data_IF_611268069952
#
_entry.id   IF_611268069952
#
_cell.length_a   1.000
_cell.length_b   1.000
_cell.length_c   1.000
_cell.angle_alpha   90.00
_cell.angle_beta   90.00
_cell.angle_gamma   90.00
#
_symmetry.space_group_name_H-M   'P 1'
#
loop_
_entity.id
_entity.type
_entity.pdbx_description
1 polymer ?
#
# COMPACT_ATOMS: atom_id res chain seq x y z
N UNK A 1 -11.00 12.96 7.57
CA UNK A 1 -10.52 13.26 6.12
C UNK A 1 -9.32 12.03 6.17
N UNK A 2 -8.46 11.59 5.40
CA UNK A 2 -7.49 11.24 5.27
C UNK A 2 -7.01 11.23 3.70
N UNK A 3 -5.47 11.57 3.45
CA UNK A 3 -5.16 11.42 2.16
C UNK A 3 -4.15 10.33 2.14
N UNK A 4 -4.54 9.35 0.77
CA UNK A 4 -3.71 7.90 0.75
C UNK A 4 -3.11 8.51 -0.10
N UNK A 5 -1.69 7.86 -0.54
CA UNK A 5 -0.54 8.06 -1.22
C UNK A 5 0.46 7.04 -1.49
N UNK A 6 0.57 6.80 -2.94
CA UNK A 6 1.92 5.85 -2.97
C UNK A 6 2.68 6.25 -4.15
N UNK A 7 3.75 4.68 -4.85
CA UNK A 7 4.24 5.88 -5.71
C UNK A 7 3.46 5.42 -7.15
N UNK A 8 2.90 5.23 -7.47
CA UNK A 8 1.89 5.01 -8.76
C UNK A 8 2.27 3.63 -9.66
N UNK A 9 2.43 2.76 -8.91
CA UNK A 9 2.74 1.74 -9.45
C UNK A 9 1.55 1.04 -10.97
N UNK A 10 0.64 0.60 -10.52
CA UNK A 10 -0.17 -0.09 -11.50
C UNK A 10 -0.71 1.32 -12.31
N UNK A 11 -0.77 2.41 -11.59
CA UNK A 11 -1.37 3.60 -12.43
C UNK A 11 -0.48 3.90 -13.93
N UNK A 12 0.81 4.27 -13.09
CA UNK A 12 1.73 4.08 -14.25
C UNK A 12 1.86 3.32 -14.88
N UNK A 13 2.10 2.17 -14.34
CA UNK A 13 2.21 1.02 -15.83
C UNK A 13 1.15 0.88 -16.75
N UNK A 14 0.32 1.40 -16.39
CA UNK A 14 -0.97 1.61 -17.51
C UNK A 14 -0.45 2.70 -18.57
N UNK A 15 0.14 3.63 -18.29
CA UNK A 15 0.63 4.92 -18.65
C UNK A 15 2.26 4.93 -19.57
N UNK A 16 2.78 3.41 -19.62
CA UNK A 16 4.21 2.86 -20.08
C UNK A 16 4.93 3.42 -19.04
N UNK A 17 5.05 3.88 -17.91
CA UNK A 17 5.52 4.05 -16.77
C UNK A 17 5.92 3.16 -15.97
N UNK A 18 7.39 3.39 -15.07
CA UNK A 18 7.49 2.63 -14.24
C UNK A 18 7.60 3.59 -12.63
N UNK A 19 7.09 2.89 -11.60
CA UNK A 19 6.81 3.73 -10.69
C UNK A 19 7.79 4.95 -10.42
N UNK A 20 7.26 6.40 -9.43
CA UNK A 20 8.30 7.19 -9.50
C UNK A 20 9.20 6.59 -8.43
N UNK A 21 10.72 7.42 -8.94
CA UNK A 21 12.03 6.83 -7.71
C UNK A 21 11.90 7.45 -6.04
N UNK A 22 11.94 6.70 -5.36
CA UNK A 22 12.22 7.25 -4.08
C UNK A 22 12.24 8.18 -3.51
N UNK A 23 13.46 8.63 -4.06
CA UNK A 23 13.91 10.00 -3.55
C UNK A 23 13.67 11.10 -4.43
N UNK A 24 12.87 10.80 -5.64
CA UNK A 24 11.64 12.23 -6.11
C UNK A 24 10.25 11.43 -5.24
N UNK A 25 9.92 10.81 -4.55
CA UNK A 25 8.79 10.41 -3.76
C UNK A 25 9.04 11.36 -2.67
N UNK A 26 10.12 10.75 -2.15
CA UNK A 26 10.23 11.67 -0.80
C UNK A 26 10.33 13.20 -0.46
N UNK A 27 10.99 13.50 -1.65
CA UNK A 27 10.83 14.65 -1.54
C UNK A 27 9.18 14.94 -2.01
N UNK A 28 8.46 14.55 -2.66
CA UNK A 28 7.48 15.20 -2.92
C UNK A 28 6.36 15.23 -1.73
N UNK A 29 6.96 13.88 -0.68
CA UNK A 29 5.86 13.84 -0.13
C UNK A 29 6.17 15.18 1.25
N UNK A 30 7.64 15.52 1.38
CA UNK A 30 7.96 16.68 1.89
C UNK A 30 7.31 17.87 1.71
N UNK A 31 7.41 17.98 0.52
CA UNK A 31 6.60 19.24 -0.14
C UNK A 31 5.20 19.11 0.18
N UNK A 32 4.33 18.09 0.02
CA UNK A 32 3.08 17.55 0.23
C UNK A 32 2.77 18.22 1.49
N UNK A 33 3.54 17.48 2.68
CA UNK A 33 3.50 17.82 3.85
C UNK A 33 3.47 19.39 4.78
N UNK A 34 4.26 20.01 3.82
CA UNK A 34 4.77 21.39 4.15
C UNK A 34 3.58 22.71 3.47
N UNK A 35 2.57 21.58 2.48
CA UNK A 35 1.56 22.67 1.82
C UNK A 35 0.33 22.13 2.97
N UNK A 36 -0.09 21.20 3.42
CA UNK A 36 -0.87 20.70 4.20
C UNK A 36 -0.94 21.51 5.31
N UNK A 37 0.08 22.06 6.40
CA UNK A 37 0.68 22.86 6.87
C UNK A 37 0.47 24.14 6.86
N UNK A 38 -0.11 24.88 5.34
CA UNK A 38 -0.11 25.34 4.75
C UNK A 38 1.51 26.86 4.71
N UNK A 39 2.59 25.74 4.93
CA UNK A 39 3.72 26.47 4.67
C UNK A 39 4.03 27.47 3.02
N UNK A 40 5.09 28.55 3.33
CA UNK A 40 5.54 28.68 2.27
C UNK A 40 6.40 27.98 1.45
N UNK A 41 6.84 27.33 0.14
CA UNK A 41 7.30 26.25 -0.26
C UNK A 41 8.39 27.47 -1.01
N UNK A 42 9.86 27.43 -1.28
CA UNK A 42 10.88 27.83 -2.03
C UNK A 42 9.99 27.53 -3.54
N UNK A 43 10.26 28.04 -4.43
CA UNK A 43 10.00 27.54 -5.96
C UNK A 43 11.36 26.58 -6.08
N UNK A 44 12.58 27.21 -5.77
CA UNK A 44 13.88 26.19 -5.69
C UNK A 44 14.17 24.46 -5.16
N UNK A 45 13.23 24.56 -4.40
CA UNK A 45 12.55 23.27 -3.05
C UNK A 45 11.57 22.52 -4.29
N UNK A 46 11.11 23.26 -5.03
CA UNK A 46 10.12 21.96 -5.77
C UNK A 46 10.40 21.33 -6.92
N UNK A 47 11.39 21.58 -7.50
CA UNK A 47 12.80 20.45 -8.52
C UNK A 47 11.29 20.32 -9.71
N UNK A 48 11.01 21.69 -10.48
CA UNK A 48 10.31 20.98 -11.40
C UNK A 48 11.47 21.00 -12.76
N UNK A 49 10.64 19.88 -13.51
CA UNK A 49 11.71 19.52 -15.06
C UNK A 49 11.37 20.92 -15.44
N UNK A 50 12.49 21.76 -16.76
CA UNK A 50 12.31 22.33 -17.60
C UNK A 50 11.26 22.07 -18.72
N UNK A 51 11.71 20.65 -18.50
CA UNK A 51 11.11 19.92 -19.76
C UNK A 51 9.34 20.04 -19.91
N UNK A 52 8.74 20.08 -18.15
CA UNK A 52 7.02 20.09 -18.04
C UNK A 52 6.68 21.69 -18.30
N UNK A 53 7.84 22.50 -17.71
CA UNK A 53 6.95 24.06 -17.35
C UNK A 53 8.57 24.71 -17.52
N UNK A 54 8.96 25.74 -18.08
CA UNK A 54 10.01 26.95 -18.37
C UNK A 54 9.96 27.29 -16.82
N UNK A 55 10.96 28.26 -17.02
CA UNK A 55 10.92 29.20 -15.67
C UNK A 55 10.02 30.26 -15.86
N UNK A 56 9.34 30.95 -14.54
CA UNK A 56 8.09 31.74 -14.55
C UNK A 56 9.27 33.02 -15.30
N UNK A 57 10.66 33.51 -15.45
CA UNK A 57 11.13 34.48 -16.16
C UNK A 57 11.19 34.67 -17.11
N UNK A 58 10.63 33.34 -18.38
CA UNK A 58 10.23 33.54 -19.42
C UNK A 58 8.97 34.17 -20.16
N UNK A 59 8.50 35.14 -19.02
CA UNK A 59 7.44 35.07 -18.86
C UNK A 59 7.51 36.93 -18.81
N UNK A 60 8.86 37.52 -18.57
CA UNK A 60 9.51 38.92 -18.43
C UNK A 60 8.48 39.74 -17.75
N UNK A 61 7.63 39.13 -16.62
CA UNK A 61 7.24 39.96 -15.34
C UNK A 61 7.73 40.94 -14.89
N UNK A 62 6.91 41.93 -14.16
CA UNK A 62 7.28 43.23 -13.40
C UNK A 62 7.82 42.67 -12.00
N UNK A 63 6.97 41.86 -11.76
CA UNK A 63 6.92 40.99 -10.49
C UNK A 63 6.38 39.40 -10.60
N UNK A 64 7.50 38.66 -9.68
CA UNK A 64 6.82 36.88 -9.34
C UNK A 64 6.83 36.73 -8.04
N UNK A 65 6.31 35.60 -7.72
CA UNK A 65 5.93 35.12 -6.67
C UNK A 65 7.50 34.69 -6.19
N UNK A 66 8.27 34.32 -4.89
CA UNK A 66 9.05 33.71 -5.02
C UNK A 66 9.05 32.39 -3.96
N UNK A 67 7.91 31.99 -3.92
CA UNK A 67 6.94 30.85 -3.78
C UNK A 67 5.75 30.59 -3.95
N UNK A 68 5.77 29.16 -2.82
CA UNK A 68 4.25 28.63 -3.55
C UNK A 68 3.31 28.23 -1.96
N UNK A 69 2.37 28.44 -1.93
CA UNK A 69 1.05 28.10 -0.28
C UNK A 69 0.28 27.62 -1.25
N UNK A 70 -0.63 27.07 -0.27
CA UNK A 70 -2.25 26.70 -0.16
C UNK A 70 -2.39 27.90 1.18
N UNK A 71 -2.88 28.99 0.73
CA UNK A 71 -3.06 30.60 1.81
C UNK A 71 -4.70 30.28 1.41
N UNK A 72 -4.95 29.58 1.44
CA UNK A 72 -6.81 29.49 1.87
C UNK A 72 -7.16 28.29 2.45
N UNK A 73 -6.07 27.63 3.02
CA UNK A 73 -6.11 26.40 4.61
C UNK A 73 -5.70 27.29 5.78
N UNK A 74 -7.26 27.61 6.30
CA UNK A 74 -7.05 28.15 7.37
C UNK A 74 -6.11 27.74 8.57
N UNK A 75 -5.12 28.61 9.25
CA UNK A 75 -4.14 27.80 10.30
C UNK A 75 -5.10 27.43 11.37
N UNK A 76 -6.00 27.47 11.59
CA UNK A 76 -6.74 26.89 12.84
C UNK A 76 -7.57 25.47 12.02
N UNK A 77 -7.44 25.06 11.14
CA UNK A 77 -7.60 23.47 10.33
C UNK A 77 -6.64 23.03 11.11
N UNK A 78 -7.13 21.64 11.84
CA UNK A 78 -6.48 20.27 11.80
C UNK A 78 -6.09 20.14 10.34
N UNK A 79 -4.75 19.29 9.98
CA UNK A 79 -3.51 19.28 8.84
C UNK A 79 -4.35 17.89 8.42
N UNK A 80 -4.58 17.86 7.45
CA UNK A 80 -5.30 16.29 6.71
C UNK A 80 -4.03 14.99 7.21
N UNK A 81 -4.08 14.23 7.79
CA UNK A 81 -3.03 12.97 7.81
C UNK A 81 -2.96 12.38 6.61
N UNK A 82 -1.59 12.26 6.38
CA UNK A 82 -0.88 11.46 5.10
C UNK A 82 -0.71 10.17 5.14
N UNK A 83 -1.43 9.27 4.56
CA UNK A 83 -1.16 7.82 4.72
C UNK A 83 -0.16 7.34 3.63
N UNK A 84 0.86 6.32 3.60
CA UNK A 84 1.74 6.56 2.56
C UNK A 84 1.67 4.55 2.62
N UNK A 85 1.16 4.10 1.31
CA UNK A 85 1.29 2.69 0.89
C UNK A 85 2.66 2.19 0.89
N UNK A 86 3.23 1.47 1.35
CA UNK A 86 4.85 0.80 1.33
C UNK A 86 4.70 -0.40 1.30
N UNK A 87 5.99 -1.12 0.68
CA UNK A 87 6.15 -2.41 0.50
C UNK A 87 7.64 -2.13 0.92
N UNK A 88 8.46 -1.96 -0.13
CA UNK A 88 9.54 -2.22 -0.34
C UNK A 88 10.56 -1.34 1.00
N UNK A 89 11.99 -1.29 1.92
CA UNK A 89 12.02 -1.09 2.97
C UNK A 89 12.35 0.32 2.93
N UNK A 90 12.88 0.75 1.42
CA UNK A 90 13.63 2.32 1.20
C UNK A 90 11.72 3.30 1.34
N UNK A 91 11.12 2.97 0.91
CA UNK A 91 9.42 3.19 1.04
C UNK A 91 8.97 3.11 1.98
N UNK A 92 9.28 2.10 2.76
CA UNK A 92 8.93 2.53 4.39
C UNK A 92 9.98 3.45 4.85
N UNK A 93 10.61 3.42 4.83
CA UNK A 93 11.57 4.14 5.75
C UNK A 93 11.45 5.57 5.33
N UNK A 94 10.79 5.83 3.90
CA UNK A 94 10.77 7.71 3.22
C UNK A 94 9.42 7.78 3.55
N UNK A 95 8.26 6.75 3.79
CA UNK A 95 7.28 6.97 4.50
C UNK A 95 7.10 7.16 6.19
N UNK A 96 7.67 6.39 6.71
CA UNK A 96 8.25 6.67 8.54
C UNK A 96 8.34 8.04 8.79
N UNK A 97 9.41 8.76 7.50
CA UNK A 97 10.02 10.10 8.27
C UNK A 97 8.91 11.09 7.79
N UNK A 98 7.99 10.83 6.97
CA UNK A 98 7.12 11.99 6.19
C UNK A 98 5.37 11.65 6.39
N UNK A 99 4.93 10.40 6.40
CA UNK A 99 3.41 10.50 7.19
C UNK A 99 2.82 10.22 8.10
N UNK A 100 1.85 10.55 8.85
CA UNK A 100 1.32 9.98 9.81
C UNK A 100 0.57 8.68 10.20
N UNK A 101 0.59 8.18 8.82
CA UNK A 101 0.12 6.32 9.14
C UNK A 101 1.06 5.78 7.53
N UNK A 102 1.57 4.67 7.94
CA UNK A 102 1.76 3.68 6.73
C UNK A 102 0.64 2.65 6.94
N UNK A 103 0.58 2.42 5.54
CA UNK A 103 -0.29 1.10 4.98
C UNK A 103 0.60 0.41 4.13
N UNK A 104 0.32 -0.90 5.04
CA UNK A 104 1.63 -1.89 4.64
C UNK A 104 0.79 -2.71 3.20
N UNK A 105 1.58 -3.14 2.14
CA UNK A 105 0.96 -4.13 1.00
C UNK A 105 2.20 -5.05 1.16
N UNK A 106 1.76 -5.95 2.40
CA UNK A 106 3.50 -6.93 2.85
C UNK A 106 2.38 -8.58 2.75
N UNK A 107 0.93 -8.76 2.53
CA UNK A 107 0.86 -9.63 2.56
C UNK A 107 -0.51 -10.00 3.95
N UNK A 108 -0.83 -11.07 4.17
CA UNK A 108 -1.03 -11.33 5.89
C UNK A 108 0.03 -12.38 6.60
N UNK A 109 0.90 -12.43 6.23
CA UNK A 109 1.41 -13.23 7.46
C UNK A 109 1.91 -12.20 8.71
N UNK A 110 2.45 -12.32 9.90
CA UNK A 110 2.56 -11.66 10.51
C UNK A 110 4.00 -11.45 10.57
N UNK A 111 5.04 -12.15 10.55
CA UNK A 111 6.46 -11.80 10.04
C UNK A 111 6.69 -10.62 9.49
N UNK A 112 5.96 -11.03 8.47
CA UNK A 112 5.98 -9.80 7.45
C UNK A 112 5.85 -8.42 7.50
N UNK A 113 4.64 -8.09 8.68
CA UNK A 113 4.38 -6.65 8.83
C UNK A 113 4.94 -6.47 10.22
N UNK A 114 5.85 -7.18 10.52
CA UNK A 114 6.32 -7.10 12.35
C UNK A 114 7.71 -6.66 11.49
N UNK A 115 8.51 -7.27 10.43
CA UNK A 115 9.64 -6.27 9.87
C UNK A 115 9.20 -5.48 8.83
N UNK A 116 8.03 -5.28 8.68
CA UNK A 116 7.57 -4.01 8.10
C UNK A 116 8.00 -2.64 9.14
N UNK A 117 7.17 -3.01 10.36
CA UNK A 117 7.11 -2.22 11.39
C UNK A 117 8.57 -1.81 12.14
N UNK A 118 9.46 -2.76 11.78
CA UNK A 118 10.93 -2.85 12.24
C UNK A 118 11.17 -1.61 11.61
N UNK A 119 11.57 -1.89 10.83
CA UNK A 119 11.88 -1.08 9.14
C UNK A 119 10.81 0.25 9.71
N UNK A 120 10.22 0.66 9.98
CA UNK A 120 9.47 2.27 10.07
C UNK A 120 10.65 2.56 11.23
N UNK A 121 10.10 2.26 12.45
CA UNK A 121 10.65 2.65 13.85
C UNK A 121 12.54 2.63 13.69
N UNK A 122 12.91 1.92 13.28
CA UNK A 122 14.22 1.78 12.43
C UNK A 122 15.05 3.57 12.16
N UNK A 123 14.12 3.19 10.74
CA UNK A 123 14.00 4.76 9.81
C UNK A 123 13.50 6.06 11.03
N UNK A 124 12.88 6.11 11.57
CA UNK A 124 12.35 7.36 12.84
C UNK A 124 13.56 7.53 13.34
N UNK A 125 13.88 6.17 14.37
CA UNK A 125 15.08 6.79 15.18
C UNK A 125 16.44 7.45 14.32
N UNK A 126 16.80 6.95 13.21
CA UNK A 126 17.36 6.97 12.67
C UNK A 126 17.55 8.50 11.96
N UNK A 127 16.32 9.33 12.11
CA UNK A 127 16.34 10.64 11.49
C UNK A 127 15.52 11.60 13.26
N UNK A 128 15.98 10.83 14.46
CA UNK A 128 15.59 11.72 15.12
C UNK A 128 14.43 11.81 15.92
N UNK A 129 13.57 11.43 15.04
CA UNK A 129 11.96 11.12 15.22
C UNK A 129 11.18 9.69 16.38
N UNK A 130 10.06 10.02 16.96
CA UNK A 130 9.51 9.44 17.61
C UNK A 130 8.91 8.36 17.62
N UNK A 131 9.90 7.06 17.28
CA UNK A 131 9.76 5.37 17.33
C UNK A 131 8.44 5.20 17.16
N UNK A 132 7.36 5.84 18.36
CA UNK A 132 6.03 5.31 18.42
C UNK A 132 4.66 6.33 18.10
N UNK A 133 5.05 7.41 17.34
CA UNK A 133 4.73 8.55 16.96
C UNK A 133 4.58 8.23 15.25
N UNK A 134 3.66 7.03 15.09
CA UNK A 134 3.55 6.75 13.80
C UNK A 134 2.31 5.61 13.97
N UNK A 135 1.22 5.62 12.73
CA UNK A 135 0.37 4.34 12.96
C UNK A 135 0.43 3.69 11.71
N UNK A 136 -0.14 2.58 12.11
CA UNK A 136 0.63 1.54 11.01
C UNK A 136 -0.59 0.82 10.45
N UNK A 137 -1.61 0.45 9.36
CA UNK A 137 -2.73 -0.30 8.96
C UNK A 137 -1.45 -1.03 7.58
N UNK A 138 -2.41 -1.99 7.28
CA UNK A 138 -2.34 -2.54 6.05
C UNK A 138 -3.27 -2.62 4.88
N UNK A 139 -3.44 -3.20 3.39
CA UNK A 139 -4.16 -3.76 2.85
C UNK A 139 -3.65 -5.18 2.94
N UNK A 140 -4.99 -5.88 3.07
CA UNK A 140 -5.10 -6.94 3.01
C UNK A 140 -6.38 -7.93 2.33
N UNK A 141 -5.64 -9.10 2.07
CA UNK A 141 -6.57 -9.77 0.63
C UNK A 141 -7.11 -10.68 2.29
N UNK A 142 -8.63 -10.30 2.04
CA UNK A 142 -9.70 -11.17 2.81
C UNK A 142 -10.96 -12.04 1.67
N UNK A 143 -10.90 -13.07 2.18
CA UNK A 143 -12.33 -14.10 1.75
C UNK A 143 -12.44 -15.06 2.77
N UNK A 144 -13.61 -14.70 3.32
CA UNK A 144 -14.22 -15.56 3.83
C UNK A 144 -15.20 -16.92 3.28
N UNK A 145 -15.22 -18.09 3.43
CA UNK A 145 -16.08 -18.99 3.21
C UNK A 145 -16.00 -20.34 3.66
N UNK A 146 -16.79 -21.10 3.90
CA UNK A 146 -16.81 -22.30 4.22
C UNK A 146 -15.99 -23.10 3.71
N UNK A 147 -16.08 -23.01 2.44
CA UNK A 147 -14.92 -23.63 1.36
C UNK A 147 -13.97 -23.15 1.35
N UNK A 148 -13.00 -23.68 1.43
CA UNK A 148 -11.51 -23.27 1.65
C UNK A 148 -10.89 -23.00 -0.02
N UNK A 149 -11.58 -23.90 -0.96
CA UNK A 149 -11.03 -23.65 -2.25
C UNK A 149 -11.47 -22.40 -2.74
N UNK A 150 -13.03 -22.48 -2.32
CA UNK A 150 -13.63 -21.54 -3.23
C UNK A 150 -13.15 -20.30 -2.83
N UNK A 151 -12.65 -20.42 -0.87
CA UNK A 151 -12.36 -18.75 -1.13
C UNK A 151 -10.51 -18.57 -1.76
N UNK A 152 -9.92 -19.76 -1.88
CA UNK A 152 -8.42 -19.58 -2.33
C UNK A 152 -8.68 -18.68 -3.92
N UNK A 153 -9.72 -19.45 -4.88
CA UNK A 153 -9.85 -19.29 -6.30
C UNK A 153 -10.62 -17.84 -6.07
N UNK A 154 -11.49 -17.56 -5.16
CA UNK A 154 -11.86 -16.03 -5.43
C UNK A 154 -10.69 -14.91 -4.59
N UNK A 155 -9.86 -15.32 -3.96
CA UNK A 155 -8.62 -14.37 -3.65
C UNK A 155 -7.69 -14.00 -4.25
N UNK A 156 -7.41 -14.82 -5.71
CA UNK A 156 -6.33 -14.97 -6.32
C UNK A 156 -5.76 -13.65 -7.12
N UNK A 157 -6.94 -12.93 -7.73
CA UNK A 157 -6.89 -11.84 -8.77
C UNK A 157 -6.32 -10.60 -8.06
N UNK A 158 -6.68 -10.76 -6.68
CA UNK A 158 -6.33 -9.70 -5.75
C UNK A 158 -4.77 -9.66 -5.04
N UNK A 159 -4.66 -11.13 -4.85
CA UNK A 159 -3.76 -11.79 -4.06
C UNK A 159 -2.43 -11.61 -5.28
N UNK A 160 -2.28 -11.90 -6.42
CA UNK A 160 -0.88 -11.36 -7.32
C UNK A 160 -1.08 -10.35 -7.34
N UNK A 161 -1.86 -9.39 -7.69
CA UNK A 161 -1.68 -8.18 -7.42
C UNK A 161 -0.84 -7.32 -6.41
N UNK A 162 -0.94 -7.92 -5.04
CA UNK A 162 -0.35 -7.31 -4.23
C UNK A 162 0.92 -7.90 -3.33
N UNK A 163 0.92 -9.80 -3.96
CA UNK A 163 2.36 -10.23 -3.82
C UNK A 163 3.45 -9.85 -4.64
N UNK A 164 3.04 -9.53 -6.06
CA UNK A 164 3.68 -8.67 -6.96
C UNK A 164 4.82 -7.38 -6.40
N UNK A 165 3.68 -6.89 -5.21
CA UNK A 165 4.83 -5.57 -5.20
C UNK A 165 6.00 -6.05 -3.94
N UNK A 166 6.17 -7.06 -3.60
CA UNK A 166 7.01 -7.53 -3.08
C UNK A 166 8.22 -8.35 -3.75
N UNK A 167 7.57 -8.10 -5.20
CA UNK A 167 8.99 -8.82 -6.16
C UNK A 167 9.04 -7.90 -7.26
N UNK A 168 8.81 -6.65 -7.39
CA UNK A 168 8.35 -5.99 -8.55
C UNK A 168 9.58 -5.92 -8.90
N UNK A 169 10.62 -5.86 -8.70
CA UNK A 169 12.18 -5.52 -9.50
C UNK A 169 12.80 -6.91 -9.70
N UNK A 170 12.09 -7.79 -9.92
CA UNK A 170 13.05 -9.58 -10.02
C UNK A 170 13.03 -9.81 -8.26
N UNK A 171 13.58 -9.47 -7.17
CA UNK A 171 14.07 -9.64 -6.06
C UNK A 171 13.04 -9.46 -4.92
N UNK A 172 13.00 -10.71 -4.45
CA UNK A 172 11.94 -11.24 -3.14
C UNK A 172 12.60 -10.05 -2.28
N UNK A 173 11.30 -9.27 -1.59
CA UNK A 173 12.04 -8.39 -0.22
C UNK A 173 11.30 -9.11 0.82
N UNK A 174 12.06 -8.67 2.07
CA UNK A 174 10.88 -9.33 3.18
C UNK A 174 11.70 -10.58 3.40
N UNK A 175 10.72 -11.14 4.72
CA UNK A 175 10.90 -12.24 5.15
C UNK A 175 9.84 -13.47 4.41
N UNK A 176 10.26 -14.73 4.02
CA UNK A 176 9.74 -15.73 3.04
C UNK A 176 10.60 -16.73 3.09
N UNK A 177 9.10 -17.96 2.99
CA UNK A 177 10.05 -19.07 2.99
C UNK A 177 10.58 -19.50 1.44
N UNK A 178 11.11 -20.84 1.24
CA UNK A 178 11.92 -20.83 0.06
C UNK A 178 10.91 -21.27 -0.98
N UNK A 179 9.45 -21.62 -0.77
CA UNK A 179 8.40 -21.95 -1.44
C UNK A 179 7.84 -20.82 -1.81
N UNK A 180 7.70 -19.68 -0.72
CA UNK A 180 6.94 -18.79 -1.41
C UNK A 180 8.01 -17.78 -2.27
N UNK A 181 9.06 -17.55 -1.79
CA UNK A 181 10.14 -17.16 -3.04
C UNK A 181 9.88 -17.71 -4.35
N UNK A 182 9.89 -19.34 -4.47
CA UNK A 182 9.54 -19.58 -5.75
C UNK A 182 8.11 -19.32 -6.25
N UNK A 183 7.56 -19.12 -5.91
CA UNK A 183 6.38 -18.89 -6.15
C UNK A 183 5.83 -17.25 -6.90
N UNK A 184 6.51 -16.19 -5.96
CA UNK A 184 6.85 -14.64 -6.38
C UNK A 184 7.65 -14.80 -7.77
N UNK A 185 8.94 -15.65 -7.87
CA UNK A 185 9.21 -15.35 -8.83
C UNK A 185 8.36 -15.76 -9.98
N UNK A 186 7.74 -17.15 -9.97
CA UNK A 186 7.03 -17.35 -11.00
C UNK A 186 5.92 -16.35 -11.39
N UNK A 187 5.32 -15.84 -10.43
CA UNK A 187 4.57 -14.43 -10.29
C UNK A 187 4.76 -13.47 -11.13
N UNK A 188 6.21 -13.22 -11.00
CA UNK A 188 7.17 -11.86 -11.48
C UNK A 188 7.02 -12.19 -12.90
N UNK A 189 7.76 -13.72 -13.14
CA UNK A 189 7.52 -13.69 -14.87
C UNK A 189 6.71 -14.30 -15.84
N UNK A 190 5.62 -14.20 -15.27
CA UNK A 190 4.26 -14.27 -15.92
C UNK A 190 3.57 -13.33 -15.66
N UNK A 191 3.63 -11.98 -14.79
CA UNK A 191 2.65 -11.05 -15.03
C UNK A 191 2.26 -10.23 -16.04
N UNK A 192 1.19 -10.52 -16.26
CA UNK A 192 0.68 -9.64 -17.64
C UNK A 192 -0.03 -8.43 -17.31
N UNK A 193 0.16 -7.06 -17.25
CA UNK A 193 -0.80 -5.84 -16.96
C UNK A 193 -2.13 -5.77 -17.86
N UNK A 194 -2.54 -6.90 -18.93
CA UNK A 194 -3.43 -6.18 -19.32
C UNK A 194 -4.41 -7.05 -18.54
N UNK A 195 -3.88 -8.20 -17.77
CA UNK A 195 -4.78 -8.86 -16.76
C UNK A 195 -4.54 -8.56 -15.47
N UNK A 196 -4.02 -7.52 -15.20
CA UNK A 196 -3.93 -6.83 -14.03
C UNK A 196 -5.38 -7.25 -13.10
N UNK A 197 -5.19 -7.40 -11.86
CA UNK A 197 -6.31 -8.22 -10.93
C UNK A 197 -6.88 -9.20 -11.06
N UNK A 198 -6.97 -9.61 -12.49
CA UNK A 198 -7.91 -10.56 -12.63
C UNK A 198 -8.03 -12.17 -12.53
N UNK A 199 -9.18 -12.83 -11.31
CA UNK A 199 -8.88 -14.21 -10.86
C UNK A 199 -8.78 -15.53 -11.93
N UNK A 200 -8.87 -15.35 -13.24
CA UNK A 200 -8.82 -15.87 -14.61
C UNK A 200 -7.53 -15.56 -15.13
N UNK A 201 -6.65 -14.27 -14.30
CA UNK A 201 -5.10 -14.76 -14.99
C UNK A 201 -4.15 -15.78 -14.86
N UNK A 202 -3.41 -15.93 -15.60
CA UNK A 202 -1.95 -16.62 -15.69
C UNK A 202 -0.98 -16.20 -14.32
N UNK A 203 -0.70 -15.08 -13.91
CA UNK A 203 -0.44 -14.72 -12.92
C UNK A 203 -1.08 -15.69 -11.11
N UNK A 204 -2.55 -15.02 -11.62
CA UNK A 204 -3.26 -15.92 -10.64
C UNK A 204 -2.98 -17.14 -10.42
N UNK A 205 -3.12 -17.77 -11.94
CA UNK A 205 -2.75 -19.51 -11.49
C UNK A 205 -1.44 -19.95 -10.57
N UNK A 206 -0.63 -19.34 -11.06
CA UNK A 206 0.63 -19.84 -10.24
C UNK A 206 0.90 -19.80 -8.74
N UNK A 207 -0.37 -19.27 -8.19
CA UNK A 207 -0.19 -19.02 -6.63
C UNK A 207 -0.72 -20.44 -6.16
N UNK A 208 0.32 -21.19 -5.32
CA UNK A 208 -0.23 -22.34 -4.89
C UNK A 208 -1.29 -22.49 -3.71
N UNK A 209 -2.23 -23.07 -3.31
CA UNK A 209 -2.92 -22.96 -1.98
C UNK A 209 -2.30 -22.59 -1.02
N UNK A 210 -1.01 -23.26 -0.33
CA UNK A 210 -0.08 -22.95 0.62
C UNK A 210 0.75 -21.45 0.62
N UNK A 211 0.58 -21.01 -0.54
CA UNK A 211 0.70 -19.40 -0.55
C UNK A 211 -0.18 -18.61 -0.31
N UNK A 212 -1.53 -19.06 -1.06
CA UNK A 212 -2.89 -18.70 -0.80
C UNK A 212 -2.77 -18.48 0.33
N UNK A 213 -2.48 -19.81 1.71
CA UNK A 213 -2.82 -19.69 3.04
C UNK A 213 -2.26 -18.58 3.80
N UNK A 214 -0.74 -18.66 3.37
CA UNK A 214 -0.28 -17.71 4.13
C UNK A 214 -0.18 -16.54 3.96
N UNK A 215 -0.13 -15.95 2.73
CA UNK A 215 -0.26 -14.61 2.02
C UNK A 215 -1.45 -13.45 2.33
N UNK A 216 -2.85 -14.83 2.17
CA UNK A 216 -4.09 -13.82 2.09
C UNK A 216 -5.13 -14.49 3.46
N UNK A 217 -5.90 -13.99 3.97
CA UNK A 217 -6.72 -14.31 5.44
C UNK A 217 -7.81 -14.94 4.25
N UNK A 218 -7.97 -16.28 4.66
CA UNK A 218 -9.27 -17.36 4.03
C UNK A 218 -9.49 -18.12 4.73
N UNK A 219 -10.58 -18.50 4.72
CA UNK A 219 -11.36 -19.33 5.36
C UNK A 219 -12.90 -19.16 6.01
N UNK A 220 -13.41 -19.95 7.13
CA UNK A 220 -14.84 -19.37 7.64
C UNK A 220 -14.58 -17.99 8.43
N UNK A 221 -15.47 -17.61 9.41
CA UNK A 221 -15.66 -16.47 9.98
C UNK A 221 -15.10 -16.14 11.14
N UNK A 222 -14.45 -17.92 11.55
CA UNK A 222 -13.72 -18.39 12.98
C UNK A 222 -12.13 -17.97 12.59
N UNK A 223 -11.61 -18.19 11.66
CA UNK A 223 -10.55 -18.43 11.09
C UNK A 223 -10.10 -16.93 11.04
N UNK A 224 -10.74 -16.18 10.21
CA UNK A 224 -11.02 -14.72 9.57
C UNK A 224 -10.56 -13.78 10.87
N UNK A 225 -11.72 -14.45 11.82
CA UNK A 225 -11.09 -12.91 12.55
C UNK A 225 -9.73 -13.81 13.71
N UNK A 226 -9.95 -14.77 13.48
CA UNK A 226 -8.30 -15.17 14.52
C UNK A 226 -7.36 -14.37 13.39
N UNK A 227 -7.10 -14.54 12.15
CA UNK A 227 -5.97 -13.98 11.87
C UNK A 227 -5.98 -12.57 11.82
N UNK A 228 -7.15 -11.43 11.62
CA UNK A 228 -7.21 -10.36 11.78
C UNK A 228 -6.85 -9.53 13.03
N UNK A 229 -7.42 -10.42 13.78
CA UNK A 229 -6.86 -9.80 15.70
C UNK A 229 -5.58 -10.51 15.82
N UNK A 230 -4.81 -11.51 15.18
CA UNK A 230 -3.37 -11.72 15.44
C UNK A 230 -2.50 -10.29 14.58
N UNK A 231 -3.22 -9.42 13.16
CA UNK A 231 -2.78 -8.46 12.60
C UNK A 231 -2.68 -7.52 13.93
N UNK A 232 -4.23 -7.38 14.18
CA UNK A 232 -4.42 -6.35 15.07
C UNK A 232 -3.25 -6.01 15.86
N UNK A 233 -2.85 -6.85 16.71
CA UNK A 233 -2.20 -7.21 17.75
C UNK A 233 -0.68 -7.05 17.78
N UNK A 234 0.02 -6.97 16.20
CA UNK A 234 0.72 -6.51 15.68
C UNK A 234 1.29 -4.84 16.41
N UNK A 235 0.35 -4.35 16.15
CA UNK A 235 -0.03 -2.82 16.56
C UNK A 235 -0.48 -2.17 15.14
N UNK A 236 -1.47 -3.16 14.38
CA UNK A 236 -2.21 -1.90 13.24
C UNK A 236 -3.32 -2.15 14.06
N UNK A 237 -3.65 -0.20 13.93
CA UNK A 237 -5.03 0.12 13.67
C UNK A 237 -5.69 0.43 12.67
N UNK A 238 -4.99 0.27 11.29
CA UNK A 238 -6.09 -0.02 10.20
C UNK A 238 -6.28 -0.93 9.62
N UNK A 239 -6.75 -1.93 8.91
CA UNK A 239 -6.99 -2.79 7.68
C UNK A 239 -7.77 -3.07 6.61
N UNK A 240 -7.56 -2.69 5.60
CA UNK A 240 -8.37 -2.47 4.24
C UNK A 240 -8.54 -3.41 3.88
N UNK A 241 -9.65 -4.08 3.81
CA UNK A 241 -9.80 -5.72 3.21
C UNK A 241 -10.11 -5.67 1.73
N UNK A 242 -9.39 -6.13 1.06
CA UNK A 242 -9.20 -6.61 -0.48
C UNK A 242 -9.63 -7.92 -0.93
N UNK A 243 -11.05 -8.01 -1.36
CA UNK A 243 -12.40 -9.42 -1.65
C UNK A 243 -11.39 -9.66 -2.76
N UNK A 244 -12.72 -10.44 -3.46
CA UNK A 244 -12.92 -10.96 -5.13
C UNK A 244 -12.81 -9.61 -5.48
N UNK A 245 -12.08 -10.21 -6.87
CA UNK A 245 -11.76 -9.36 -8.11
C UNK A 245 -12.31 -9.76 -9.26
N UNK A 246 -12.10 -8.94 -10.41
CA UNK A 246 -12.59 -9.16 -11.78
C UNK A 246 -12.48 -10.69 -11.88
N UNK A 247 -13.02 -11.17 -12.82
CA UNK A 247 -13.11 -12.35 -13.27
C UNK A 247 -13.21 -13.91 -11.82
N UNK A 248 -13.65 -13.31 -10.93
CA UNK A 248 -14.22 -13.94 -10.07
C UNK A 248 -15.59 -14.75 -10.16
N UNK A 249 -16.19 -15.70 -9.50
CA UNK A 249 -17.71 -15.95 -9.20
C UNK A 249 -18.31 -15.44 -8.42
N UNK A 250 -19.28 -14.29 -8.97
CA UNK A 250 -20.14 -13.29 -8.56
C UNK A 250 -20.96 -13.56 -7.25
N UNK A 251 -21.35 -14.93 -7.30
CA UNK A 251 -22.47 -15.22 -5.99
C UNK A 251 -21.74 -15.61 -4.98
N UNK A 252 -20.64 -16.47 -5.11
CA UNK A 252 -19.57 -16.94 -4.13
C UNK A 252 -19.06 -15.70 -3.80
N UNK A 253 -18.61 -14.61 -4.32
CA UNK A 253 -18.41 -13.51 -4.18
C UNK A 253 -19.25 -13.01 -3.13
N UNK A 254 -20.40 -12.50 -3.11
CA UNK A 254 -21.54 -11.98 -2.57
C UNK A 254 -21.73 -12.37 -1.59
N UNK A 255 -21.68 -13.98 -1.44
CA UNK A 255 -21.82 -14.93 0.15
C UNK A 255 -20.45 -14.57 1.07
N UNK A 256 -19.35 -13.91 0.72
CA UNK A 256 -18.31 -14.03 1.19
C UNK A 256 -18.59 -12.45 2.14
N UNK A 257 -18.77 -11.76 1.06
CA UNK A 257 -18.85 -9.94 1.42
C UNK A 257 -19.94 -10.21 2.95
N UNK A 258 -21.08 -10.52 2.63
CA UNK A 258 -21.80 -11.01 3.85
C UNK A 258 -21.47 -11.52 4.77
N UNK A 259 -20.53 -12.92 4.48
CA UNK A 259 -20.28 -13.48 5.80
C UNK A 259 -18.81 -12.51 6.94
N UNK A 260 -18.27 -11.49 5.66
CA UNK A 260 -17.21 -10.53 6.37
C UNK A 260 -18.11 -9.38 6.99
N UNK A 261 -19.34 -9.29 6.42
CA UNK A 261 -19.87 -7.79 7.13
C UNK A 261 -20.73 -8.26 8.38
N UNK A 262 -21.49 -9.56 8.62
CA UNK A 262 -22.62 -10.24 9.68
C UNK A 262 -21.90 -11.08 10.49
N UNK A 263 -20.59 -11.56 10.09
CA UNK A 263 -19.78 -12.16 11.33
C UNK A 263 -18.73 -12.20 11.76
N UNK A 264 -17.79 -11.52 10.30
CA UNK A 264 -16.12 -11.44 10.59
C UNK A 264 -16.00 -10.08 11.36
N UNK A 265 -16.45 -8.97 11.16
CA UNK A 265 -16.44 -7.46 11.73
C UNK A 265 -17.11 -7.51 12.55
N UNK A 266 -18.27 -7.46 13.36
CA UNK A 266 -18.52 -7.32 14.35
C UNK A 266 -18.03 -8.01 15.29
N UNK A 267 -17.06 -9.39 15.24
CA UNK A 267 -15.99 -10.04 16.13
C UNK A 267 -14.76 -9.73 16.18
N UNK A 268 -14.49 -8.82 15.41
CA UNK A 268 -12.97 -8.22 15.21
C UNK A 268 -13.39 -6.48 15.97
N UNK A 269 -14.41 -6.34 16.24
CA UNK A 269 -14.15 -5.08 17.56
C UNK A 269 -14.53 -5.17 18.60
N UNK A 270 -13.46 -5.80 19.48
CA UNK A 270 -13.05 -5.58 20.69
C UNK A 270 -12.29 -4.97 20.99
#
# INVERSE_FOLDING_TARGET
>A
MQLGIGRGDSALAHLGRAPARVKDFERYLSALQAYLRGEEIPFDALDFAESLAPPVDELELAATAGTSQIFWLPGSSGKVPVEVSATGPKVIGAAARHAERIMFALGAAPERIAWGIDIARSARNAAGLDPDDLAYGAYVNVVCHGDLDRARDLVRGGLSTFARFSVMHGEVIGPVSEAERKVMGELHDSYDMNSHTRADSQQAAVLTPEFVDSYAIVGGPDVCVERIRALADLGLDKLIFVGATMGSNREIATESDALIRDEVLPNCRD
#
